data_IF_877999860493
#
_entry.id   IF_877999860493
#
_cell.length_a   1.000
_cell.length_b   1.000
_cell.length_c   1.000
_cell.angle_alpha   90.00
_cell.angle_beta   90.00
_cell.angle_gamma   90.00
#
_symmetry.space_group_name_H-M   'P 1'
#
loop_
_entity.id
_entity.type
_entity.pdbx_description
1 polymer ?
#
# COMPACT_ATOMS: atom_id res chain seq x y z
N UNK A 1 5.21 -8.40 -22.25
CA UNK A 1 6.15 -9.29 -22.27
C UNK A 1 6.23 -9.58 -21.03
N UNK A 2 4.86 -10.70 -20.13
CA UNK A 2 4.67 -10.39 -18.80
C UNK A 2 5.94 -11.55 -17.87
N UNK A 3 6.72 -11.60 -17.29
CA UNK A 3 8.25 -12.33 -16.94
C UNK A 3 7.44 -13.36 -15.66
N UNK A 4 6.36 -14.29 -15.96
CA UNK A 4 6.10 -14.76 -15.07
C UNK A 4 6.94 -15.66 -13.61
N UNK A 5 7.85 -15.38 -14.07
CA UNK A 5 9.09 -16.01 -12.76
C UNK A 5 9.35 -14.96 -11.76
N UNK A 6 9.08 -14.27 -11.82
CA UNK A 6 9.10 -13.10 -10.81
C UNK A 6 7.96 -12.51 -10.48
N UNK A 7 6.46 -12.72 -10.48
CA UNK A 7 5.45 -12.29 -9.28
C UNK A 7 5.35 -13.34 -8.63
N UNK A 8 4.43 -13.35 -7.64
CA UNK A 8 3.34 -14.08 -6.86
C UNK A 8 2.23 -13.94 -7.16
N UNK A 9 1.10 -14.39 -7.26
CA UNK A 9 -0.22 -14.05 -7.60
C UNK A 9 -0.92 -14.00 -6.23
N UNK A 10 -1.72 -13.38 -5.90
CA UNK A 10 -2.26 -13.20 -4.27
C UNK A 10 -3.86 -12.77 -4.45
N UNK A 11 -4.43 -13.45 -3.98
CA UNK A 11 -6.06 -13.31 -4.15
C UNK A 11 -6.50 -12.42 -3.03
N UNK A 12 -7.36 -11.71 -3.42
CA UNK A 12 -7.71 -10.23 -2.41
C UNK A 12 -9.67 -10.80 -2.49
N UNK A 13 -10.15 -10.62 -1.40
CA UNK A 13 -11.54 -10.85 -1.55
C UNK A 13 -12.00 -9.23 -1.03
N UNK A 14 -12.70 -7.97 -1.96
CA UNK A 14 -12.79 -7.15 -1.99
C UNK A 14 -13.98 -7.31 -0.86
N UNK A 15 -14.30 -6.49 0.41
CA UNK A 15 -15.42 -6.93 1.51
C UNK A 15 -16.46 -5.41 1.00
N UNK A 16 -16.09 -4.65 0.20
CA UNK A 16 -17.34 -3.39 -0.65
C UNK A 16 -18.05 -4.16 -1.70
N UNK A 17 -16.80 -4.49 -2.98
CA UNK A 17 -17.55 -5.30 -4.32
C UNK A 17 -17.82 -6.87 -4.38
N UNK A 18 -18.04 -7.60 -3.15
CA UNK A 18 -17.28 -8.72 -2.74
C UNK A 18 -17.29 -9.58 -3.64
N UNK A 19 -15.85 -9.14 -4.65
CA UNK A 19 -15.49 -10.32 -5.81
C UNK A 19 -14.27 -10.09 -5.12
N UNK A 20 -13.58 -11.38 -5.94
CA UNK A 20 -12.23 -11.94 -5.42
C UNK A 20 -11.14 -11.27 -7.00
N UNK A 21 -10.78 -10.31 -6.35
CA UNK A 21 -9.53 -9.77 -7.28
C UNK A 21 -7.80 -10.44 -6.90
N UNK A 22 -7.32 -10.45 -8.27
CA UNK A 22 -6.10 -10.85 -8.67
C UNK A 22 -5.08 -9.84 -8.52
N UNK A 23 -4.10 -9.90 -7.79
CA UNK A 23 -2.73 -8.81 -7.06
C UNK A 23 -1.69 -9.85 -7.93
N UNK A 24 -1.02 -9.08 -8.26
CA UNK A 24 0.38 -9.57 -8.77
C UNK A 24 1.75 -8.86 -8.10
N UNK A 25 2.26 -9.71 -7.18
CA UNK A 25 3.68 -8.66 -6.54
C UNK A 25 4.77 -9.50 -6.91
N UNK A 26 5.50 -8.48 -7.20
CA UNK A 26 7.29 -8.98 -7.36
C UNK A 26 7.54 -9.70 -6.14
N UNK A 27 8.30 -10.31 -6.58
CA UNK A 27 9.40 -11.17 -5.30
C UNK A 27 10.25 -10.36 -4.82
N UNK A 28 10.94 -8.89 -5.71
CA UNK A 28 11.25 -8.34 -5.47
C UNK A 28 10.82 -7.24 -3.92
N UNK A 29 9.10 -7.80 -4.14
CA UNK A 29 8.88 -6.08 -3.45
C UNK A 29 9.09 -5.87 -2.16
N UNK A 30 9.74 -6.85 -1.43
CA UNK A 30 9.98 -6.59 0.00
C UNK A 30 11.51 -6.50 -0.05
N UNK A 31 12.78 -6.19 -0.49
CA UNK A 31 13.50 -5.93 -1.05
C UNK A 31 14.41 -4.51 -0.52
N UNK A 32 14.95 -4.81 0.73
CA UNK A 32 15.52 -3.14 1.44
C UNK A 32 14.38 -2.73 2.41
N UNK A 33 13.20 -3.86 2.51
CA UNK A 33 12.43 -3.17 3.51
C UNK A 33 12.86 -3.61 4.53
N UNK A 34 12.64 -2.65 5.83
CA UNK A 34 12.87 -3.29 7.04
C UNK A 34 11.48 -3.38 8.45
N UNK A 35 10.67 -2.83 7.73
CA UNK A 35 9.38 -2.83 8.34
C UNK A 35 8.45 -3.37 7.62
N UNK A 36 7.15 -4.12 8.19
CA UNK A 36 5.88 -4.86 8.03
C UNK A 36 5.17 -4.72 8.84
N UNK A 37 3.63 -4.77 8.38
CA UNK A 37 3.62 -5.34 7.10
C UNK A 37 3.63 -3.53 6.69
N UNK A 38 3.49 -3.95 5.08
CA UNK A 38 4.13 -2.41 4.12
C UNK A 38 2.19 -2.33 3.39
N UNK A 39 2.17 -0.90 2.89
CA UNK A 39 0.81 -0.68 2.00
C UNK A 39 2.00 -0.80 0.59
N UNK A 40 0.40 -1.86 0.16
CA UNK A 40 0.22 -1.64 -1.51
C UNK A 40 -0.72 -1.39 -2.15
N UNK A 41 -1.23 -0.43 -3.10
CA UNK A 41 -2.03 0.08 -3.42
C UNK A 41 -2.18 -0.65 -4.88
N UNK A 42 -3.69 -0.83 -4.45
CA UNK A 42 -4.42 -1.49 -6.31
C UNK A 42 -5.74 -0.62 -6.31
N UNK A 43 -6.66 -0.62 -7.30
CA UNK A 43 -7.63 0.19 -8.02
C UNK A 43 -8.40 -0.93 -8.57
N UNK A 44 -9.87 -1.14 -8.21
CA UNK A 44 -10.45 -1.80 -9.04
C UNK A 44 -12.04 -1.26 -9.25
N UNK A 45 -12.85 -2.05 -10.21
CA UNK A 45 -14.38 -1.23 -10.84
C UNK A 45 -15.08 -1.66 -9.51
N UNK A 46 -16.22 -1.64 -9.20
CA UNK A 46 -17.51 -1.91 -8.39
C UNK A 46 -18.66 -1.79 -9.31
N UNK A 47 -19.36 -2.81 -9.99
CA UNK A 47 -20.51 -2.85 -11.02
C UNK A 47 -21.47 -3.16 -10.34
N UNK A 48 -22.46 -2.22 -9.26
CA UNK A 48 -24.10 -2.70 -9.26
C UNK A 48 -24.92 -1.87 -9.83
N UNK A 49 -26.11 -2.54 -9.96
CA UNK A 49 -27.18 -1.47 -10.50
C UNK A 49 -27.06 -0.14 -11.32
N UNK A 50 -26.26 -0.48 -12.18
CA UNK A 50 -25.68 0.14 -13.30
C UNK A 50 -25.06 1.65 -13.18
N UNK A 51 -24.15 1.56 -11.52
CA UNK A 51 -23.23 2.35 -11.33
C UNK A 51 -22.06 1.33 -11.62
N UNK A 52 -21.28 2.21 -12.16
CA UNK A 52 -19.55 1.85 -11.93
C UNK A 52 -18.84 2.73 -10.96
N UNK A 53 -18.34 2.13 -9.89
CA UNK A 53 -17.48 2.81 -8.69
C UNK A 53 -16.21 2.55 -8.85
N UNK A 54 -15.31 3.71 -8.49
CA UNK A 54 -14.05 2.97 -8.61
C UNK A 54 -13.71 2.99 -7.07
N UNK A 55 -13.23 1.97 -6.99
CA UNK A 55 -12.45 1.79 -5.78
C UNK A 55 -10.83 1.65 -5.07
N UNK A 56 -10.32 2.35 -4.34
CA UNK A 56 -8.99 2.47 -3.85
C UNK A 56 -8.86 1.43 -2.79
N UNK A 57 -8.07 0.51 -2.81
CA UNK A 57 -7.99 -0.45 -1.64
C UNK A 57 -6.41 -0.72 -1.56
N UNK A 58 -6.11 -0.20 -0.49
CA UNK A 58 -4.72 -0.28 -0.02
C UNK A 58 -4.44 -2.02 1.28
N UNK A 59 -3.36 -2.88 0.58
CA UNK A 59 -3.53 -4.03 1.11
C UNK A 59 -2.11 -4.14 1.98
N UNK A 60 -1.93 -4.21 3.33
CA UNK A 60 -1.41 -4.90 4.31
C UNK A 60 -0.09 -5.75 4.12
N UNK A 61 0.78 -5.57 3.54
CA UNK A 61 1.82 -6.69 2.65
C UNK A 61 3.26 -7.06 3.79
N UNK A 62 2.92 -8.36 4.36
CA UNK A 62 4.07 -8.61 5.43
C UNK A 62 5.50 -9.24 4.49
N UNK A 63 6.33 -9.62 5.17
CA UNK A 63 7.79 -9.98 4.67
C UNK A 63 7.68 -11.65 3.95
N UNK A 64 6.48 -11.93 4.14
CA UNK A 64 6.24 -13.28 3.07
C UNK A 64 5.10 -13.02 1.77
N UNK A 65 5.18 -11.70 2.00
CA UNK A 65 4.17 -11.28 0.50
C UNK A 65 2.58 -11.75 0.76
N UNK A 66 2.59 -11.61 2.02
CA UNK A 66 0.78 -12.17 2.66
C UNK A 66 0.11 -10.50 2.55
N UNK A 67 -0.93 -10.68 2.59
CA UNK A 67 -1.79 -10.03 2.64
C UNK A 67 -2.66 -9.99 4.33
N UNK A 68 -2.03 -8.73 5.39
CA UNK A 68 -2.44 -9.13 6.34
C UNK A 68 -3.68 -7.98 7.34
N UNK A 69 -3.81 -7.04 6.16
CA UNK A 69 -5.17 -6.19 6.57
C UNK A 69 -5.19 -5.80 4.80
N UNK A 70 -6.77 -4.82 4.60
CA UNK A 70 -7.11 -4.41 3.65
C UNK A 70 -8.13 -2.96 3.91
N UNK A 71 -7.40 -1.92 4.05
CA UNK A 71 -8.74 -0.78 3.27
C UNK A 71 -9.36 -0.58 2.43
N UNK A 72 -10.52 -0.16 2.01
CA UNK A 72 -11.32 -0.04 0.73
C UNK A 72 -11.98 1.39 1.04
N UNK A 73 -11.76 1.73 -0.09
CA UNK A 73 -12.40 3.24 -0.22
C UNK A 73 -12.92 4.14 -1.32
N UNK A 74 -14.17 4.06 -1.21
CA UNK A 74 -14.75 4.42 -2.69
C UNK A 74 -14.66 5.87 -2.84
N UNK A 75 -13.90 5.87 -4.39
CA UNK A 75 -13.83 7.05 -5.35
C UNK A 75 -14.21 7.91 -5.06
N UNK A 76 -15.18 8.95 -4.93
CA UNK A 76 -16.39 9.83 -5.27
C UNK A 76 -16.10 10.96 -6.86
N UNK A 77 -16.70 11.10 -7.47
CA UNK A 77 -16.66 12.04 -9.06
C UNK A 77 -15.72 13.39 -8.47
N UNK A 78 -15.97 13.93 -7.75
CA UNK A 78 -15.19 14.50 -7.19
C UNK A 78 -13.94 14.85 -6.49
N UNK A 79 -13.14 13.39 -6.95
CA UNK A 79 -11.57 12.88 -6.71
C UNK A 79 -10.81 13.25 -8.16
N UNK A 80 -10.52 14.42 -7.94
CA UNK A 80 -9.38 15.61 -8.99
C UNK A 80 -7.98 14.26 -9.51
N UNK A 81 -8.19 13.92 -8.84
CA UNK A 81 -6.75 12.71 -9.05
C UNK A 81 -6.70 11.43 -9.93
N UNK A 82 -6.21 11.60 -10.55
CA UNK A 82 -6.28 10.18 -11.61
C UNK A 82 -5.47 8.96 -10.70
N UNK A 83 -5.88 7.25 -11.30
CA UNK A 83 -4.79 6.58 -10.92
C UNK A 83 -3.17 6.47 -10.65
N UNK A 84 -2.90 7.20 -11.28
CA UNK A 84 -1.05 7.53 -11.60
C UNK A 84 -1.11 8.80 -10.34
N UNK A 85 -1.69 9.66 -10.30
CA UNK A 85 -1.73 10.74 -9.07
C UNK A 85 -1.89 10.56 -7.33
N UNK A 86 -2.79 9.67 -7.26
CA UNK A 86 -3.10 8.44 -6.24
C UNK A 86 -1.95 7.64 -5.87
N UNK A 87 -1.35 7.08 -6.42
CA UNK A 87 -0.21 6.20 -6.27
C UNK A 87 0.97 6.91 -6.20
N UNK A 88 0.94 7.91 -6.83
CA UNK A 88 2.32 8.71 -6.86
C UNK A 88 2.28 9.59 -5.51
N UNK A 89 1.54 9.73 -5.27
CA UNK A 89 1.01 10.67 -3.90
C UNK A 89 0.89 9.70 -2.54
N UNK A 90 0.54 8.81 -2.68
CA UNK A 90 0.62 7.56 -1.60
C UNK A 90 1.84 7.33 -1.43
N UNK A 91 2.57 6.84 -2.67
CA UNK A 91 4.08 6.26 -2.49
C UNK A 91 4.75 7.58 -1.68
N UNK A 92 5.07 8.49 -2.43
CA UNK A 92 5.38 9.89 -1.84
C UNK A 92 5.32 9.94 0.09
N UNK A 93 4.32 9.89 0.03
CA UNK A 93 3.75 10.12 1.52
C UNK A 93 4.60 9.09 1.94
N UNK A 94 4.46 7.87 1.78
CA UNK A 94 5.40 6.78 2.79
C UNK A 94 6.42 6.75 2.66
N UNK A 95 6.94 7.22 1.82
CA UNK A 95 8.40 7.47 1.98
C UNK A 95 8.83 8.75 2.59
N UNK A 96 8.30 9.43 3.31
CA UNK A 96 8.47 10.61 4.15
C UNK A 96 7.52 10.45 5.38
N UNK A 97 7.34 9.36 5.11
CA UNK A 97 6.88 9.04 6.77
C UNK A 97 7.82 8.32 7.42
N UNK A 98 8.16 7.18 6.49
CA UNK A 98 9.60 6.29 6.95
C UNK A 98 10.56 7.44 7.03
N UNK A 99 10.93 8.22 6.10
CA UNK A 99 11.86 9.36 6.81
C UNK A 99 12.15 9.99 8.18
N UNK A 100 10.51 10.72 8.23
CA UNK A 100 10.35 11.07 9.79
C UNK A 100 10.42 10.40 10.96
N UNK A 101 10.13 9.17 10.32
CA UNK A 101 10.71 7.82 11.57
C UNK A 101 11.94 7.57 12.05
N UNK A 102 12.20 7.83 10.77
CA UNK A 102 14.42 7.74 11.19
C UNK A 102 14.83 8.73 11.46
N UNK A 103 14.29 9.99 11.17
CA UNK A 103 14.81 11.07 12.50
C UNK A 103 13.93 11.05 13.55
N UNK A 104 12.69 10.89 14.14
CA UNK A 104 12.40 10.73 15.36
C UNK A 104 13.67 9.59 16.19
N UNK A 105 13.45 9.02 15.46
CA UNK A 105 14.51 7.48 16.38
C UNK A 105 16.05 8.10 16.76
N UNK A 106 16.39 8.80 15.21
CA UNK A 106 18.13 9.35 15.78
C UNK A 106 18.12 10.66 17.05
N UNK A 107 16.63 11.08 16.54
CA UNK A 107 16.88 12.49 17.57
C UNK A 107 16.83 12.14 18.72
N UNK A 108 15.35 10.85 19.23
CA UNK A 108 15.41 10.38 20.25
C UNK A 108 17.05 10.12 21.10
N UNK A 109 17.54 9.42 20.22
CA UNK A 109 18.79 8.77 20.57
C UNK A 109 19.73 9.96 21.04
N UNK A 110 19.87 10.82 20.26
CA UNK A 110 20.78 11.98 20.66
C UNK A 110 20.16 13.00 22.04
N UNK A 111 19.01 12.79 22.27
CA UNK A 111 18.71 13.96 23.70
C UNK A 111 18.99 12.44 24.41
N UNK A 112 18.68 10.94 24.42
CA UNK A 112 19.13 10.49 25.58
C UNK A 112 20.74 10.56 25.53
N UNK A 113 21.38 10.84 24.83
CA UNK A 113 22.71 10.39 24.93
C UNK A 113 22.99 11.91 26.11
N UNK A 114 22.80 13.14 25.54
CA UNK A 114 22.69 14.55 25.95
C UNK A 114 22.62 14.40 27.92
N UNK A 115 21.24 13.43 27.89
CA UNK A 115 21.06 13.34 29.09
C UNK A 115 21.56 12.26 30.11
N UNK A 116 22.40 11.59 29.40
CA UNK A 116 23.31 10.92 30.37
C UNK A 116 24.76 11.28 30.63
N UNK A 117 24.77 12.70 29.73
CA UNK A 117 25.71 13.87 30.73
C UNK A 117 25.39 14.55 31.62
#
# INVERSE_FOLDING_TARGET
MVNEEFEIVKHYRCPICNSTHKVNLSKELCKGRTKFPFPYVILHDSINDNEVKELLTILYIDNNLQIRHAEVQELKDDNIFSKAQVVAMTKTLFEENERLRQDVIRLTDEINKLKQK
#
